data_IF_044153655773
#
_entry.id   IF_044153655773
#
_cell.length_a   1.000
_cell.length_b   1.000
_cell.length_c   1.000
_cell.angle_alpha   90.00
_cell.angle_beta   90.00
_cell.angle_gamma   90.00
#
_symmetry.space_group_name_H-M   'P 1'
#
loop_
_entity.id
_entity.type
_entity.pdbx_description
1 polymer ?
#
# COMPACT_ATOMS: atom_id res chain seq x y z
N UNK A 1 -10.41 -9.93 -10.50
CA UNK A 1 -9.44 -9.30 -10.13
C UNK A 1 -8.66 -8.79 -11.23
N UNK A 2 -8.50 -9.60 -12.08
CA UNK A 2 -8.18 -8.50 -13.67
C UNK A 2 -8.43 -7.46 -14.48
N UNK A 3 -10.32 -7.51 -14.26
CA UNK A 3 -10.35 -6.53 -14.93
C UNK A 3 -9.92 -5.18 -14.25
N UNK A 4 -10.19 -5.22 -13.03
CA UNK A 4 -10.37 -3.79 -12.35
C UNK A 4 -8.93 -2.97 -12.17
N UNK A 5 -7.96 -4.26 -11.80
CA UNK A 5 -6.50 -3.61 -11.39
C UNK A 5 -6.09 -3.47 -13.12
N UNK A 6 -5.80 -4.36 -14.16
CA UNK A 6 -5.80 -3.93 -15.67
C UNK A 6 -6.38 -2.47 -15.75
N UNK A 7 -7.80 -1.86 -15.37
CA UNK A 7 -8.29 -1.11 -16.09
C UNK A 7 -7.20 0.19 -15.37
N UNK A 8 -6.60 0.66 -14.07
CA UNK A 8 -5.89 1.66 -13.90
C UNK A 8 -4.57 1.57 -14.20
N UNK A 9 -3.80 0.06 -14.57
CA UNK A 9 -2.62 0.03 -15.02
C UNK A 9 -2.69 -0.22 -16.70
N UNK A 10 -4.36 0.03 -17.25
CA UNK A 10 -3.71 -0.25 -18.45
C UNK A 10 -3.06 1.04 -19.42
N UNK A 11 -3.10 2.71 -18.67
CA UNK A 11 -2.51 3.53 -18.68
C UNK A 11 -1.40 4.11 -18.49
N UNK A 12 -0.90 2.86 -17.38
CA UNK A 12 0.54 2.99 -16.82
C UNK A 12 1.36 1.99 -17.43
N UNK A 13 0.55 0.92 -18.73
CA UNK A 13 1.84 -0.16 -19.32
C UNK A 13 2.43 0.23 -20.12
N UNK A 14 2.28 1.59 -20.57
CA UNK A 14 2.93 2.25 -21.60
C UNK A 14 3.95 2.75 -21.04
N UNK A 15 4.41 3.07 -20.17
CA UNK A 15 5.28 2.82 -19.00
C UNK A 15 6.57 2.44 -19.22
N UNK A 16 7.66 2.53 -19.98
CA UNK A 16 9.25 1.63 -20.24
C UNK A 16 9.90 1.22 -18.44
N UNK A 17 9.85 2.04 -17.72
CA UNK A 17 10.78 1.76 -16.81
C UNK A 17 10.05 1.44 -15.10
N UNK A 18 10.32 0.55 -14.35
CA UNK A 18 10.21 0.52 -12.95
C UNK A 18 9.44 1.92 -12.39
N UNK A 19 10.58 2.45 -11.65
CA UNK A 19 10.56 4.09 -11.29
C UNK A 19 9.32 4.45 -11.90
N UNK A 20 8.98 5.13 -13.19
CA UNK A 20 7.90 5.39 -13.84
C UNK A 20 6.70 4.56 -13.55
N UNK A 21 6.58 3.72 -13.76
CA UNK A 21 5.28 3.04 -13.53
C UNK A 21 4.66 3.07 -11.57
N UNK A 22 5.99 3.10 -10.92
CA UNK A 22 5.85 2.89 -9.38
C UNK A 22 5.70 4.38 -9.10
N UNK A 23 5.86 5.57 -9.77
CA UNK A 23 5.86 6.57 -9.14
C UNK A 23 4.10 7.39 -9.38
N UNK A 24 3.70 6.93 -11.00
CA UNK A 24 2.06 6.78 -11.41
C UNK A 24 1.56 6.20 -10.56
N UNK A 25 1.43 5.00 -10.47
CA UNK A 25 0.76 4.07 -9.13
C UNK A 25 0.58 4.15 -8.04
N UNK A 26 1.34 5.31 -7.55
CA UNK A 26 1.67 5.67 -6.60
C UNK A 26 1.17 7.34 -6.19
N UNK A 27 1.01 7.97 -6.87
CA UNK A 27 0.37 9.13 -7.29
C UNK A 27 -1.04 9.10 -7.33
N UNK A 28 -1.50 8.45 -7.77
CA UNK A 28 -2.94 7.77 -8.27
C UNK A 28 -3.57 7.52 -7.11
N UNK A 29 -2.90 6.47 -6.75
CA UNK A 29 -3.24 5.90 -4.99
C UNK A 29 -3.61 7.03 -4.16
N UNK A 30 -2.33 7.82 -3.57
CA UNK A 30 -2.42 8.60 -2.94
C UNK A 30 -2.96 9.61 -3.19
N UNK A 31 -3.96 10.09 -4.54
CA UNK A 31 -4.73 11.03 -4.79
C UNK A 31 -6.85 10.62 -4.53
N UNK A 32 -6.56 9.38 -4.48
CA UNK A 32 -7.95 8.64 -4.63
C UNK A 32 -8.52 8.46 -2.79
N UNK A 33 -7.41 8.09 -2.76
CA UNK A 33 -7.21 7.31 -1.05
C UNK A 33 -7.03 8.32 0.31
N UNK A 34 -7.88 8.43 1.27
CA UNK A 34 -7.53 9.33 2.13
C UNK A 34 -7.68 7.96 3.07
N UNK A 35 -6.85 8.59 4.45
CA UNK A 35 -6.72 7.80 5.19
C UNK A 35 -7.76 7.53 6.39
N UNK A 36 -8.56 6.21 6.45
CA UNK A 36 -8.79 5.93 8.07
C UNK A 36 -8.61 4.96 8.42
N UNK A 37 -8.46 5.52 10.28
CA UNK A 37 -7.96 4.05 11.00
C UNK A 37 -8.89 3.65 11.47
N UNK A 38 -8.54 2.23 11.39
CA UNK A 38 -9.23 1.30 12.21
C UNK A 38 -7.94 0.22 12.01
N UNK A 39 -8.29 -1.14 12.82
CA UNK A 39 -7.70 -2.47 13.17
C UNK A 39 -7.72 -3.38 11.70
N UNK A 40 -6.54 -4.07 11.81
CA UNK A 40 -6.55 -4.92 10.80
C UNK A 40 -6.73 -4.16 9.32
N UNK A 41 -6.50 -5.38 8.30
CA UNK A 41 -6.80 -5.59 7.08
C UNK A 41 -7.94 -5.82 7.01
N UNK A 42 -9.25 -5.53 6.86
CA UNK A 42 -10.92 -5.66 6.60
C UNK A 42 -11.26 -6.25 5.15
N UNK A 43 -10.26 -5.63 3.99
CA UNK A 43 -10.29 -5.85 2.97
C UNK A 43 -9.10 -6.75 1.47
N UNK A 44 -9.70 -6.95 0.72
CA UNK A 44 -9.19 -7.73 -0.59
C UNK A 44 -8.94 -6.06 -1.14
N UNK A 45 -8.04 -6.35 -2.20
CA UNK A 45 -7.39 -5.18 -3.19
C UNK A 45 -9.00 -4.75 -3.80
N UNK A 46 -10.10 -5.08 -4.34
CA UNK A 46 -10.66 -5.44 -4.96
C UNK A 46 -11.86 -4.44 -4.08
N UNK A 47 -11.79 -4.89 -3.20
CA UNK A 47 -12.61 -4.40 -2.11
C UNK A 47 -12.36 -3.26 -1.81
N UNK A 48 -10.94 -2.55 -1.34
CA UNK A 48 -10.32 -1.57 -1.44
C UNK A 48 -10.59 -0.38 -2.65
N UNK A 49 -10.30 -1.00 -4.06
CA UNK A 49 -10.54 -0.28 -4.96
C UNK A 49 -12.20 -0.09 -5.11
N UNK A 50 -13.22 -1.38 -4.63
CA UNK A 50 -14.69 -1.04 -5.36
C UNK A 50 -15.04 0.12 -3.79
N UNK A 51 -14.63 0.43 -2.94
CA UNK A 51 -14.76 1.87 -1.70
C UNK A 51 -14.18 2.89 -2.47
N UNK A 52 -12.99 3.30 -2.98
CA UNK A 52 -12.61 3.86 -3.74
C UNK A 52 -13.60 4.98 -4.02
N UNK A 53 -14.44 3.83 -5.27
CA UNK A 53 -15.13 4.30 -6.53
C UNK A 53 -17.16 4.37 -6.14
N UNK A 54 -17.00 4.12 -4.68
CA UNK A 54 -18.48 4.23 -4.36
C UNK A 54 -19.11 4.81 -3.10
N UNK A 55 -17.69 5.02 -2.04
CA UNK A 55 -17.90 5.92 -0.91
C UNK A 55 -16.94 6.96 -0.89
N UNK A 56 -16.89 8.18 -0.05
CA UNK A 56 -15.74 8.84 0.47
C UNK A 56 -14.60 8.34 0.24
N UNK A 57 -13.45 9.40 0.40
CA UNK A 57 -12.17 9.06 0.23
C UNK A 57 -11.83 8.50 1.03
N UNK A 58 -12.31 8.65 2.61
CA UNK A 58 -11.99 8.20 3.85
C UNK A 58 -12.10 6.80 4.30
N UNK A 59 -11.64 6.07 3.49
CA UNK A 59 -12.09 4.33 3.47
C UNK A 59 -10.89 3.24 3.94
N UNK A 60 -9.53 3.78 4.55
CA UNK A 60 -8.42 2.79 3.88
C UNK A 60 -7.40 2.64 4.98
N UNK A 61 -7.23 1.80 5.79
CA UNK A 61 -5.88 2.11 6.69
C UNK A 61 -4.79 1.63 5.83
N UNK A 62 -3.38 1.52 6.98
CA UNK A 62 -2.30 1.03 6.59
C UNK A 62 -1.94 0.24 6.01
N UNK A 63 -2.76 -1.26 6.01
CA UNK A 63 -2.95 -2.62 5.56
C UNK A 63 -3.22 -2.20 3.94
N UNK A 64 -4.68 -2.12 4.07
CA UNK A 64 -5.55 -1.13 3.14
C UNK A 64 -4.78 -1.22 1.86
N UNK A 65 -4.13 0.05 2.11
CA UNK A 65 -3.71 1.07 1.16
C UNK A 65 -2.84 0.01 0.72
N UNK A 66 -1.90 -0.54 1.68
CA UNK A 66 -1.08 -1.14 1.45
C UNK A 66 -0.75 -2.27 0.25
N UNK A 67 -2.08 -3.16 0.71
CA UNK A 67 -2.25 -4.11 -0.11
C UNK A 67 -2.92 -3.55 -1.63
N UNK A 68 -3.76 -2.49 -1.91
CA UNK A 68 -3.80 -2.53 -3.08
C UNK A 68 -2.53 -1.97 -3.84
N UNK A 69 -1.82 -1.01 -3.38
CA UNK A 69 -0.70 -0.64 -3.73
C UNK A 69 0.07 -1.56 -4.41
N UNK A 70 0.78 -3.04 -3.35
CA UNK A 70 1.38 -4.25 -3.88
C UNK A 70 0.59 -4.98 -5.07
N UNK A 71 -0.70 -4.84 -5.10
CA UNK A 71 -1.70 -5.51 -6.31
C UNK A 71 -1.94 -4.93 -7.59
N UNK A 72 -1.36 -3.35 -7.24
CA UNK A 72 -1.32 -2.13 -8.84
C UNK A 72 0.19 -2.35 -9.45
N UNK A 73 0.67 -2.62 -8.00
CA UNK A 73 2.52 -2.58 -8.64
C UNK A 73 2.89 -3.82 -9.26
N UNK A 74 2.89 -5.05 -8.74
CA UNK A 74 3.09 -6.46 -9.34
C UNK A 74 1.78 -6.21 -10.37
N UNK A 75 0.69 -5.76 -10.83
CA UNK A 75 0.03 -5.86 -12.15
C UNK A 75 0.73 -5.46 -13.60
N UNK A 76 1.22 -3.86 -12.93
CA UNK A 76 2.23 -3.56 -13.79
C UNK A 76 4.04 -4.09 -14.29
N UNK A 77 3.74 -4.83 -13.54
CA UNK A 77 4.87 -6.15 -13.54
C UNK A 77 6.65 -4.93 -12.92
N UNK A 78 5.99 -4.96 -11.94
CA UNK A 78 6.83 -3.79 -10.51
C UNK A 78 7.29 -4.50 -9.74
N UNK A 79 7.91 -5.68 -9.20
CA UNK A 79 8.31 -6.19 -8.31
C UNK A 79 8.18 -5.35 -6.47
N UNK A 80 7.36 -6.15 -5.81
CA UNK A 80 6.95 -5.18 -4.27
C UNK A 80 6.35 -6.07 -3.69
N UNK A 81 7.11 -5.68 -2.35
CA UNK A 81 6.62 -6.74 -1.18
C UNK A 81 6.24 -5.53 0.00
N UNK A 82 5.53 -5.83 1.19
CA UNK A 82 4.92 -5.57 2.38
C UNK A 82 6.19 -5.35 3.37
N UNK A 83 6.73 -4.34 3.89
CA UNK A 83 7.67 -3.98 5.14
C UNK A 83 6.05 -4.01 6.73
N UNK A 84 6.78 -4.79 7.08
CA UNK A 84 5.81 -4.49 8.76
C UNK A 84 6.98 -3.85 9.67
N UNK A 85 6.89 -3.34 9.91
CA UNK A 85 7.35 -1.80 10.79
C UNK A 85 6.73 -2.20 12.30
N UNK A 86 7.80 -2.53 13.36
CA UNK A 86 7.42 -2.70 14.76
C UNK A 86 7.15 -0.87 15.14
N UNK A 87 6.16 -0.56 16.44
CA UNK A 87 5.95 1.10 17.36
C UNK A 87 7.57 1.41 17.57
N UNK A 88 7.98 2.75 17.58
CA UNK A 88 8.87 3.41 17.50
C UNK A 88 10.23 3.23 16.08
N UNK A 89 9.46 2.41 15.40
CA UNK A 89 10.23 2.58 13.80
C UNK A 89 10.09 3.50 12.86
N UNK A 90 8.23 3.73 12.40
CA UNK A 90 7.72 4.59 11.98
C UNK A 90 6.93 5.81 12.48
N UNK A 91 6.55 5.19 13.46
CA UNK A 91 5.37 5.87 14.87
C UNK A 91 5.98 5.56 15.67
N UNK A 92 5.49 6.66 17.05
CA UNK A 92 5.96 6.24 18.43
C UNK A 92 5.02 5.43 18.96
N UNK A 93 4.17 4.71 18.37
CA UNK A 93 2.87 4.14 19.59
C UNK A 93 2.42 3.08 18.97
N UNK A 94 2.54 3.08 17.92
CA UNK A 94 1.82 1.56 16.36
C UNK A 94 2.34 1.21 15.74
N UNK A 95 2.34 -0.12 15.13
CA UNK A 95 3.08 -0.40 14.25
C UNK A 95 2.35 0.27 12.98
N UNK A 96 3.47 -0.32 11.83
CA UNK A 96 2.80 0.37 10.17
C UNK A 96 2.85 -0.80 9.60
N UNK A 97 1.92 -0.70 8.33
CA UNK A 97 2.11 -1.31 7.19
C UNK A 97 2.27 -0.79 5.96
N UNK A 98 3.87 -0.64 4.98
CA UNK A 98 4.04 0.14 3.90
C UNK A 98 4.53 -0.69 2.94
N UNK A 99 4.86 -0.51 1.86
CA UNK A 99 5.04 -1.34 0.72
C UNK A 99 6.83 -0.50 0.27
N UNK A 100 7.50 -2.31 -0.46
CA UNK A 100 9.15 -1.14 -0.87
C UNK A 100 8.67 -1.99 -2.09
N UNK A 101 9.27 -1.16 -3.12
CA UNK A 101 9.49 -1.39 -4.58
C UNK A 101 10.53 -1.50 -5.19
N UNK A 102 10.86 -2.03 -6.21
CA UNK A 102 12.11 -1.94 -7.33
C UNK A 102 11.35 -1.10 -8.38
N UNK A 103 12.43 0.06 -8.27
CA UNK A 103 12.44 0.97 -9.30
C UNK A 103 13.40 0.40 -10.56
N UNK A 104 14.44 -0.46 -10.27
CA UNK A 104 14.91 -0.46 -11.18
C UNK A 104 16.12 -2.16 -10.65
N UNK A 105 16.94 -2.95 -11.04
CA UNK A 105 17.47 -4.34 -10.51
C UNK A 105 18.17 -3.75 -9.22
N UNK A 106 18.76 -2.71 -9.03
CA UNK A 106 19.73 -2.49 -8.16
C UNK A 106 19.28 -1.36 -7.03
N UNK A 107 18.10 -1.24 -7.10
CA UNK A 107 17.56 0.18 -6.48
C UNK A 107 15.84 -0.28 -5.66
N UNK A 108 15.70 0.30 -4.78
CA UNK A 108 14.62 -0.31 -4.03
C UNK A 108 13.97 0.90 -3.55
N UNK A 109 12.50 1.44 -3.34
CA UNK A 109 11.53 2.61 -2.69
C UNK A 109 10.90 2.50 -2.02
N UNK A 110 10.95 2.68 -0.76
CA UNK A 110 9.84 3.03 0.31
C UNK A 110 8.53 3.87 -0.38
N UNK A 111 7.48 2.98 -0.23
CA UNK A 111 6.10 3.49 -0.78
C UNK A 111 5.38 3.40 -0.03
N UNK A 112 4.78 4.75 0.75
CA UNK A 112 3.75 4.44 2.29
C UNK A 112 2.82 5.59 1.46
N UNK A 113 1.64 5.49 0.91
CA UNK A 113 0.85 6.38 0.56
C UNK A 113 -0.21 7.23 1.80
N UNK A 114 -0.49 6.47 2.87
CA UNK A 114 -0.51 6.78 4.33
C UNK A 114 0.60 7.88 4.90
N UNK A 115 1.90 8.07 4.80
CA UNK A 115 2.82 8.77 5.23
C UNK A 115 3.27 9.88 4.88
N UNK A 116 3.13 9.54 3.23
CA UNK A 116 3.61 10.73 2.12
C UNK A 116 2.91 11.37 1.02
N UNK A 117 3.07 12.37 0.14
CA UNK A 117 2.74 12.56 -0.88
C UNK A 117 3.52 12.05 -2.08
N UNK A 118 5.00 11.83 -2.19
CA UNK A 118 5.91 11.53 -2.79
C UNK A 118 6.50 10.32 -2.20
N UNK A 119 6.92 9.10 -3.27
CA UNK A 119 7.51 7.92 -2.73
C UNK A 119 9.17 8.20 -2.06
N UNK A 120 9.38 7.25 -1.03
CA UNK A 120 10.86 7.69 -0.77
C UNK A 120 10.19 7.26 0.81
N UNK A 121 11.03 7.08 1.71
CA UNK A 121 11.84 7.36 3.02
C UNK A 121 11.29 8.29 3.95
N UNK A 122 9.69 8.46 4.59
CA UNK A 122 9.51 9.82 5.31
C UNK A 122 10.60 10.34 6.07
N UNK A 123 10.62 11.91 6.38
CA UNK A 123 11.43 12.11 7.83
C UNK A 123 11.27 11.34 8.76
N UNK A 124 12.58 11.06 9.62
CA UNK A 124 12.43 10.12 10.87
C UNK A 124 12.01 8.97 11.30
N UNK A 125 11.96 8.47 10.09
CA UNK A 125 12.19 7.00 10.00
C UNK A 125 12.86 6.17 10.54
N UNK A 126 13.49 5.47 11.47
CA UNK A 126 14.54 4.55 11.44
C UNK A 126 14.27 3.11 10.64
N UNK A 127 13.34 3.27 9.63
CA UNK A 127 13.17 1.90 8.76
C UNK A 127 14.14 0.72 9.01
N UNK A 128 13.38 0.13 9.65
CA UNK A 128 13.78 -1.88 9.69
C UNK A 128 12.11 -2.22 10.31
N UNK A 129 11.66 -3.15 9.75
CA UNK A 129 10.83 -3.90 9.82
C UNK A 129 10.78 -5.32 8.96
N UNK A 130 10.14 -6.83 9.21
CA UNK A 130 10.18 -7.52 9.10
C UNK A 130 9.62 -7.50 7.17
N UNK A 131 10.59 -7.53 6.35
CA UNK A 131 9.67 -7.91 4.96
C UNK A 131 9.11 -8.92 4.68
N UNK A 132 7.90 -9.37 4.40
CA UNK A 132 7.07 -10.17 4.13
C UNK A 132 6.13 -10.65 2.43
N UNK A 133 7.18 -11.06 1.75
CA UNK A 133 6.62 -11.36 0.58
C UNK A 133 5.74 -12.85 0.68
N UNK A 134 4.41 -12.20 0.88
CA UNK A 134 3.48 -13.59 0.76
C UNK A 134 3.22 -12.89 -1.01
N UNK A 135 3.36 -14.32 -1.96
CA UNK A 135 2.80 -14.80 -2.94
C UNK A 135 1.72 -15.22 -3.48
N UNK A 136 1.13 -15.66 -1.98
CA UNK A 136 -0.39 -15.99 -1.83
C UNK A 136 -1.08 -15.39 -1.24
N UNK A 137 -2.19 -14.64 -1.13
CA UNK A 137 -3.47 -14.45 -0.41
C UNK A 137 -3.25 -13.71 0.86
N UNK A 138 -3.91 -12.50 0.63
CA UNK A 138 -4.29 -12.07 2.34
C UNK A 138 -3.21 -11.92 3.35
N UNK A 139 -3.42 -10.76 3.45
CA UNK A 139 -2.70 -10.21 5.17
C UNK A 139 -3.84 -10.61 5.90
N UNK A 140 -4.18 -11.65 7.01
CA UNK A 140 -5.51 -11.34 7.80
C UNK A 140 -5.11 -10.81 9.01
N UNK A 141 -3.66 -10.68 9.42
CA UNK A 141 -3.15 -10.51 10.73
C UNK A 141 -2.25 -9.80 11.54
N UNK A 142 -2.19 -7.99 10.88
CA UNK A 142 -1.71 -7.70 11.23
C UNK A 142 -2.04 -6.32 11.82
N UNK A 143 -2.25 -5.94 13.24
CA UNK A 143 -2.91 -4.66 13.33
C UNK A 143 -1.83 -3.58 14.34
N UNK A 144 -2.24 -2.19 13.13
CA UNK A 144 -2.14 -1.44 13.73
C UNK A 144 -3.27 -0.88 15.16
N UNK A 145 -3.10 -1.26 16.19
CA UNK A 145 -3.69 -1.22 17.48
C UNK A 145 -4.52 0.13 17.99
N UNK A 146 -5.79 0.48 18.36
CA UNK A 146 -6.58 1.15 19.39
C UNK A 146 -7.72 0.32 18.91
N UNK A 147 -8.63 -0.34 20.33
CA UNK A 147 -10.27 -0.86 19.71
C UNK A 147 -11.40 -0.16 19.53
N UNK A 148 -11.84 -0.02 18.06
CA UNK A 148 -13.29 0.32 17.53
C UNK A 148 -14.39 -1.11 17.58
N UNK A 149 -15.01 -1.32 18.36
CA UNK A 149 -15.61 -2.60 17.73
C UNK A 149 -16.46 -2.14 16.76
N UNK A 150 -16.70 -2.69 15.26
CA UNK A 150 -17.57 -3.14 14.56
C UNK A 150 -17.77 -4.16 14.33
N UNK A 151 -19.15 -4.77 14.69
CA UNK A 151 -19.63 -6.00 14.24
C UNK A 151 -20.09 -5.74 13.50
N UNK A 152 -20.25 -6.88 12.08
CA UNK A 152 -20.52 -7.02 10.77
C UNK A 152 -22.18 -7.13 11.15
#
# INVERSE_FOLDING_TARGET
>A
MRKVVVSVCKNISGEITGEKKMRKIFKWQRSNIEYQFYKNSHFKATDVYWRINKWDKDHANCVDQSILLVSLLRTAGVPSYFIHAEAGKCYADYGHVYVKAYESNAKQTILDTTASKDPGKPSGWSGSGAGTSHINGIFYSHTCKKENHYHH
#
